data_IF_340098389837
#
_entry.id   IF_340098389837
#
_cell.length_a   1.000
_cell.length_b   1.000
_cell.length_c   1.000
_cell.angle_alpha   90.00
_cell.angle_beta   90.00
_cell.angle_gamma   90.00
#
_symmetry.space_group_name_H-M   'P 1'
#
loop_
_entity.id
_entity.type
_entity.pdbx_description
1 polymer ?
#
# COMPACT_ATOMS: atom_id res chain seq x y z
N UNK A 1 -4.00 -10.23 -28.74
CA UNK A 1 -3.81 -9.42 -26.90
C UNK A 1 -3.71 -10.89 -26.16
N UNK A 2 -3.25 -11.11 -25.17
CA UNK A 2 -2.66 -12.16 -24.12
C UNK A 2 -3.88 -11.65 -23.38
N UNK A 3 -4.87 -12.52 -23.22
CA UNK A 3 -5.95 -12.44 -21.97
C UNK A 3 -5.87 -12.99 -20.49
N UNK A 4 -5.42 -12.04 -19.35
CA UNK A 4 -5.10 -12.65 -18.06
C UNK A 4 -6.44 -12.60 -17.29
N UNK A 5 -6.57 -13.82 -16.75
CA UNK A 5 -7.63 -14.52 -15.63
C UNK A 5 -6.89 -14.47 -14.18
N UNK A 6 -8.05 -13.49 -13.83
CA UNK A 6 -8.25 -12.88 -12.30
C UNK A 6 -9.14 -13.54 -11.41
N UNK A 7 -8.66 -13.52 -10.12
CA UNK A 7 -9.27 -13.77 -9.25
C UNK A 7 -9.15 -12.62 -8.01
N UNK A 8 -10.30 -11.74 -8.19
CA UNK A 8 -10.50 -10.48 -7.01
C UNK A 8 -10.15 -11.29 -5.46
N UNK A 9 -9.24 -11.09 -4.63
CA UNK A 9 -9.93 -11.81 -3.34
C UNK A 9 -10.00 -11.04 -2.41
N UNK A 10 -11.30 -10.21 -1.52
CA UNK A 10 -11.26 -9.51 -0.76
C UNK A 10 -12.42 -8.09 -1.83
N UNK A 11 -13.39 -7.94 -1.16
CA UNK A 11 -14.37 -7.32 -2.04
C UNK A 11 -14.41 -5.79 -0.35
N UNK A 12 -13.64 -5.52 0.02
CA UNK A 12 -13.16 -4.06 1.21
C UNK A 12 -13.29 -3.15 -0.18
N UNK A 13 -13.10 -1.71 0.78
CA UNK A 13 -12.31 -0.52 -0.81
C UNK A 13 -11.62 -0.48 -1.56
N UNK A 14 -10.34 -1.24 -1.30
CA UNK A 14 -9.53 -1.51 -2.75
C UNK A 14 -10.06 -2.47 -3.35
N UNK A 15 -10.84 -3.48 -2.87
CA UNK A 15 -10.86 -5.19 -3.60
C UNK A 15 -12.14 -4.42 -4.85
N UNK A 16 -12.68 -3.75 -4.05
CA UNK A 16 -14.34 -2.93 -5.20
C UNK A 16 -13.57 -2.17 -5.92
N UNK A 17 -12.44 -1.05 -6.30
CA UNK A 17 -12.15 -0.76 -6.94
C UNK A 17 -11.21 -1.23 -8.01
N UNK A 18 -10.24 -2.18 -7.47
CA UNK A 18 -9.53 -3.36 -8.25
C UNK A 18 -10.76 -3.77 -9.10
N UNK A 19 -11.92 -4.46 -8.81
CA UNK A 19 -13.01 -5.16 -9.66
C UNK A 19 -12.97 -4.14 -10.71
N UNK A 20 -13.33 -3.08 -10.30
CA UNK A 20 -13.66 -1.92 -11.43
C UNK A 20 -12.79 -1.85 -12.53
N UNK A 21 -11.58 -1.50 -11.89
CA UNK A 21 -10.10 -1.73 -13.02
C UNK A 21 -10.50 -3.40 -14.05
N UNK A 22 -10.53 -4.42 -13.33
CA UNK A 22 -10.49 -5.36 -14.19
C UNK A 22 -11.38 -5.69 -15.24
N UNK A 23 -12.60 -5.00 -14.87
CA UNK A 23 -14.23 -5.37 -15.28
C UNK A 23 -14.09 -4.07 -16.52
N UNK A 24 -13.09 -2.95 -16.22
CA UNK A 24 -13.06 -2.12 -17.39
C UNK A 24 -11.96 -2.18 -18.55
N UNK A 25 -11.05 -3.27 -18.32
CA UNK A 25 -9.97 -3.62 -19.10
C UNK A 25 -10.48 -5.21 -19.94
N UNK A 26 -10.30 -4.79 -21.62
CA UNK A 26 -10.56 -6.17 -22.34
C UNK A 26 -9.15 -6.86 -22.33
N UNK A 27 -8.14 -6.82 -21.73
CA UNK A 27 -6.59 -7.66 -21.36
C UNK A 27 -6.91 -8.71 -20.16
N UNK A 28 -7.82 -8.32 -19.47
CA UNK A 28 -8.10 -9.15 -18.12
C UNK A 28 -9.56 -9.61 -18.08
N UNK A 29 -9.76 -10.91 -17.38
CA UNK A 29 -11.20 -11.35 -17.48
C UNK A 29 -11.13 -11.70 -16.17
N UNK A 30 -12.15 -11.34 -15.27
CA UNK A 30 -12.38 -11.77 -13.71
C UNK A 30 -12.91 -13.58 -14.25
N UNK A 31 -12.16 -14.65 -13.33
CA UNK A 31 -12.97 -15.68 -13.28
C UNK A 31 -13.45 -16.24 -11.30
N UNK A 32 -13.38 -15.28 -10.83
CA UNK A 32 -13.50 -15.54 -8.93
C UNK A 32 -13.24 -14.71 -8.49
N UNK A 33 -14.40 -14.26 -7.60
CA UNK A 33 -14.33 -13.38 -6.52
C UNK A 33 -14.25 -13.94 -4.79
N UNK A 34 -13.54 -13.60 -4.35
CA UNK A 34 -13.69 -14.25 -2.87
C UNK A 34 -14.30 -12.55 -1.82
N UNK A 35 -15.14 -13.30 -1.42
CA UNK A 35 -15.76 -12.47 -0.37
C UNK A 35 -16.09 -12.84 1.59
N UNK A 36 -15.70 -11.71 2.35
CA UNK A 36 -15.28 -12.56 3.97
C UNK A 36 -16.91 -11.99 4.24
N UNK A 37 -17.64 -11.45 3.96
CA UNK A 37 -18.95 -10.76 4.55
C UNK A 37 -20.24 -11.63 4.04
N UNK A 38 -21.39 -12.17 4.66
CA UNK A 38 -21.91 -13.03 4.42
C UNK A 38 -23.22 -12.49 3.35
N UNK A 39 -23.07 -11.23 3.71
CA UNK A 39 -24.16 -10.15 2.82
C UNK A 39 -23.40 -10.35 1.01
N UNK A 40 -22.35 -10.64 1.09
CA UNK A 40 -21.65 -10.50 -0.35
C UNK A 40 -21.82 -11.92 -1.25
N UNK A 41 -22.56 -12.69 -0.13
CA UNK A 41 -22.30 -14.06 -1.11
C UNK A 41 -23.31 -14.33 -2.05
N UNK A 42 -22.85 -14.84 -3.34
CA UNK A 42 -23.98 -15.31 -4.21
C UNK A 42 -24.40 -13.53 -5.24
N UNK A 43 -23.64 -12.48 -4.43
CA UNK A 43 -23.76 -11.16 -5.59
C UNK A 43 -22.59 -11.27 -6.30
N UNK A 44 -23.21 -10.69 -7.45
CA UNK A 44 -22.76 -10.89 -9.13
C UNK A 44 -21.27 -9.77 -8.73
N UNK A 45 -20.33 -9.85 -9.39
CA UNK A 45 -19.11 -9.45 -9.23
C UNK A 45 -19.63 -7.83 -9.96
N UNK A 46 -20.01 -7.46 -10.78
CA UNK A 46 -20.40 -6.53 -11.54
C UNK A 46 -21.23 -5.45 -10.89
N UNK A 47 -22.50 -6.13 -10.06
CA UNK A 47 -23.57 -5.91 -9.33
C UNK A 47 -22.47 -5.33 -8.06
N UNK A 48 -21.67 -5.68 -7.23
CA UNK A 48 -20.20 -5.40 -6.19
C UNK A 48 -19.92 -4.34 -6.80
N UNK A 49 -19.04 -3.76 -7.49
CA UNK A 49 -18.44 -2.78 -8.48
C UNK A 49 -19.56 -1.89 -9.02
N UNK A 50 -20.63 -1.74 -8.72
CA UNK A 50 -21.55 -0.92 -9.48
C UNK A 50 -21.19 -0.98 -11.29
N UNK A 51 -21.59 -2.30 -11.69
CA UNK A 51 -21.47 -2.17 -13.73
C UNK A 51 -22.66 -2.64 -13.65
N UNK A 52 -22.26 -3.46 -14.41
CA UNK A 52 -23.44 -4.35 -14.87
C UNK A 52 -23.11 -5.83 -14.85
N UNK A 53 -24.17 -6.62 -14.62
CA UNK A 53 -24.02 -7.82 -13.99
C UNK A 53 -22.60 -8.72 -15.11
N UNK A 54 -21.81 -9.23 -14.68
CA UNK A 54 -20.80 -10.09 -15.67
C UNK A 54 -21.33 -11.65 -15.39
N UNK A 55 -21.60 -12.07 -14.41
CA UNK A 55 -21.93 -13.85 -14.46
C UNK A 55 -20.85 -14.29 -13.38
N UNK A 56 -19.98 -13.55 -12.63
CA UNK A 56 -19.21 -13.88 -11.52
C UNK A 56 -19.95 -13.87 -10.32
N UNK A 57 -19.83 -14.77 -9.75
CA UNK A 57 -20.84 -14.30 -8.60
C UNK A 57 -19.74 -15.05 -7.25
N UNK A 58 -19.71 -13.92 -6.36
CA UNK A 58 -19.17 -13.91 -5.01
C UNK A 58 -18.66 -15.01 -3.85
N UNK A 59 -18.21 -15.75 -3.67
CA UNK A 59 -18.25 -16.95 -2.79
C UNK A 59 -17.20 -16.78 -1.24
N UNK A 60 -17.53 -17.47 -0.39
CA UNK A 60 -16.59 -17.54 0.43
C UNK A 60 -15.86 -18.92 0.82
N UNK A 61 -16.31 -19.68 -0.34
CA UNK A 61 -15.33 -20.87 -0.31
C UNK A 61 -13.82 -20.49 -1.21
N UNK A 62 -12.87 -21.01 -0.24
CA UNK A 62 -11.30 -20.61 -1.09
C UNK A 62 -11.21 -22.38 -2.07
N UNK A 63 -11.41 -23.33 -1.83
CA UNK A 63 -11.51 -24.39 -2.56
C UNK A 63 -12.56 -24.31 -3.87
N UNK A 64 -13.24 -23.96 -3.92
CA UNK A 64 -13.87 -23.42 -5.28
C UNK A 64 -12.73 -22.39 -6.20
N UNK A 65 -12.46 -21.24 -4.80
CA UNK A 65 -11.22 -20.53 -6.24
C UNK A 65 -10.03 -20.90 -6.31
N UNK A 66 -9.41 -21.85 -5.62
CA UNK A 66 -8.48 -22.36 -5.90
C UNK A 66 -8.42 -23.38 -6.72
N UNK A 67 -9.81 -24.15 -7.47
CA UNK A 67 -9.78 -25.13 -8.52
C UNK A 67 -9.93 -23.83 -9.92
N UNK A 68 -10.14 -22.97 -9.69
CA UNK A 68 -10.31 -21.64 -11.22
C UNK A 68 -9.07 -22.45 -11.73
N UNK A 69 -9.02 -22.33 -12.88
CA UNK A 69 -7.72 -22.00 -13.63
C UNK A 69 -7.49 -20.15 -13.85
N UNK A 70 -6.74 -19.51 -13.35
CA UNK A 70 -6.53 -18.26 -12.64
C UNK A 70 -4.87 -18.12 -12.97
N UNK A 71 -4.27 -16.69 -13.74
CA UNK A 71 -3.19 -16.63 -13.97
C UNK A 71 -2.22 -15.65 -12.69
N UNK A 72 -3.91 -14.93 -12.00
CA UNK A 72 -3.42 -13.84 -11.26
C UNK A 72 -4.19 -14.03 -10.00
N UNK A 73 -3.77 -13.52 -8.67
CA UNK A 73 -4.77 -13.31 -7.71
C UNK A 73 -4.58 -12.16 -6.96
N UNK A 74 -5.28 -11.37 -7.25
CA UNK A 74 -5.51 -9.56 -6.19
C UNK A 74 -5.88 -10.16 -4.93
N UNK A 75 -4.67 -10.20 -3.84
CA UNK A 75 -4.94 -10.74 -2.85
C UNK A 75 -5.11 -9.64 -1.75
N UNK A 76 -6.27 -9.01 -1.40
CA UNK A 76 -6.69 -8.00 -0.78
C UNK A 76 -7.62 -8.30 0.83
N UNK A 77 -7.17 -9.04 1.76
CA UNK A 77 -8.17 -9.37 2.79
C UNK A 77 -8.19 -8.35 3.28
N UNK A 78 -8.72 -7.91 5.11
CA UNK A 78 -8.32 -7.04 5.68
C UNK A 78 -6.86 -6.88 6.52
N UNK A 79 -6.05 -6.15 6.50
CA UNK A 79 -5.25 -5.78 6.90
C UNK A 79 -4.57 -6.65 8.04
N UNK A 80 -3.83 -7.83 8.32
CA UNK A 80 -3.71 -8.27 9.53
C UNK A 80 -2.00 -8.62 9.15
N UNK A 81 -1.40 -8.20 8.67
CA UNK A 81 0.17 -8.80 8.42
C UNK A 81 0.66 -7.23 9.84
N UNK A 82 -0.15 -6.35 10.21
CA UNK A 82 0.42 -5.85 11.10
C UNK A 82 0.61 -6.51 12.50
N UNK A 83 0.17 -7.82 12.58
CA UNK A 83 0.35 -8.39 13.84
C UNK A 83 1.53 -9.70 12.71
N UNK A 84 2.28 -9.91 14.10
CA UNK A 84 3.66 -10.86 13.47
C UNK A 84 3.08 -12.22 13.47
N UNK A 85 3.45 -12.35 11.95
CA UNK A 85 2.82 -13.67 10.91
C UNK A 85 4.08 -14.97 11.68
N UNK A 86 4.92 -14.57 12.56
CA UNK A 86 5.81 -15.43 12.45
C UNK A 86 4.97 -16.53 13.93
N UNK A 87 3.86 -15.78 14.48
CA UNK A 87 3.58 -16.66 15.81
C UNK A 87 2.37 -17.14 15.08
N UNK A 88 2.44 -18.83 15.59
CA UNK A 88 1.11 -19.65 15.50
C UNK A 88 -0.15 -18.79 15.83
N UNK A 89 -1.33 -19.17 14.92
CA UNK A 89 -2.73 -18.92 15.08
C UNK A 89 -3.20 -17.37 15.30
N UNK A 90 -1.94 -16.57 14.66
CA UNK A 90 -1.74 -15.22 14.85
C UNK A 90 -2.64 -14.65 13.44
N UNK A 91 -3.82 -13.82 13.36
CA UNK A 91 -4.10 -13.00 12.13
C UNK A 91 -3.56 -13.16 10.92
N UNK A 92 -1.64 -12.41 10.93
CA UNK A 92 -0.95 -12.41 10.16
C UNK A 92 -0.55 -14.36 9.72
N UNK A 93 -0.32 -15.29 10.22
CA UNK A 93 -0.16 -16.15 10.00
C UNK A 93 -1.36 -17.08 9.15
N UNK A 94 -2.96 -16.79 9.62
CA UNK A 94 -3.48 -17.12 8.99
C UNK A 94 -3.79 -16.67 7.35
N UNK A 95 -3.27 -15.05 7.13
CA UNK A 95 -3.19 -14.41 6.00
C UNK A 95 -2.26 -15.18 5.28
N UNK A 96 -0.49 -15.45 5.73
CA UNK A 96 -0.04 -16.54 5.12
C UNK A 96 -0.42 -17.86 4.77
N UNK A 97 -1.36 -18.39 5.33
CA UNK A 97 -1.73 -19.98 5.41
C UNK A 97 -2.50 -19.86 4.55
N UNK A 98 -3.27 -18.83 3.72
CA UNK A 98 -4.52 -18.35 2.82
C UNK A 98 -3.68 -18.30 1.93
N UNK A 99 -2.42 -17.57 1.83
CA UNK A 99 -1.66 -17.40 0.50
C UNK A 99 -0.88 -18.58 0.10
N UNK A 100 -0.39 -19.47 0.85
CA UNK A 100 0.60 -20.43 0.56
C UNK A 100 -0.24 -21.71 -0.72
N UNK A 101 -1.02 -21.75 -0.15
CA UNK A 101 -2.18 -22.86 -1.17
C UNK A 101 -2.17 -22.02 -2.67
N UNK A 102 -2.61 -20.63 -2.70
CA UNK A 102 -2.84 -20.01 -3.76
C UNK A 102 -1.11 -20.06 -4.90
N UNK A 103 -0.10 -19.61 -4.42
CA UNK A 103 1.56 -19.46 -4.76
C UNK A 103 1.60 -21.35 -5.29
N UNK A 104 1.69 -22.36 -4.33
CA UNK A 104 1.73 -23.73 -4.64
C UNK A 104 1.18 -24.30 -6.02
N UNK A 105 -0.19 -23.38 -6.01
CA UNK A 105 -1.23 -24.23 -7.46
C UNK A 105 -0.99 -23.20 -8.24
N UNK A 106 0.16 -22.42 -8.53
CA UNK A 106 0.44 -22.00 -9.97
C UNK A 106 0.03 -20.40 -10.41
N UNK A 107 -0.78 -19.67 -9.14
CA UNK A 107 -1.38 -18.67 -9.38
C UNK A 107 -0.67 -17.97 -8.78
N UNK A 108 -0.39 -16.58 -9.38
CA UNK A 108 0.29 -15.16 -9.19
C UNK A 108 -0.41 -14.81 -7.95
N UNK A 109 0.49 -13.86 -7.35
CA UNK A 109 -0.02 -13.16 -6.10
C UNK A 109 0.18 -11.76 -6.27
N UNK A 110 -0.42 -10.98 -6.00
CA UNK A 110 -0.30 -9.41 -5.84
C UNK A 110 -1.50 -8.53 -4.67
N UNK A 111 -0.61 -8.48 -3.70
CA UNK A 111 -0.98 -7.97 -2.85
C UNK A 111 -1.26 -6.51 -2.39
N UNK A 112 -2.24 -5.67 -1.85
CA UNK A 112 -1.73 -3.75 -1.27
C UNK A 112 -1.67 -4.26 0.17
N UNK A 113 -1.80 -5.15 0.85
CA UNK A 113 -1.82 -5.94 1.90
C UNK A 113 -0.16 -5.86 1.97
N UNK A 114 0.73 -5.02 2.86
CA UNK A 114 1.95 -5.22 2.84
C UNK A 114 2.64 -4.73 3.84
N UNK A 115 2.36 -4.40 4.99
CA UNK A 115 2.96 -3.79 5.84
C UNK A 115 4.38 -4.98 6.09
N UNK A 116 5.59 -4.24 6.08
CA UNK A 116 6.47 -4.75 6.07
C UNK A 116 6.71 -5.87 5.27
N UNK A 117 5.83 -6.28 4.27
CA UNK A 117 6.26 -7.26 2.75
C UNK A 117 6.66 -6.73 2.19
N UNK A 118 7.27 -5.71 1.66
CA UNK A 118 7.98 -5.16 0.63
C UNK A 118 9.45 -5.34 0.39
N UNK A 119 9.90 -5.77 1.33
CA UNK A 119 11.21 -6.02 1.21
C UNK A 119 11.35 -7.70 2.54
N UNK A 120 12.59 -8.55 1.81
CA UNK A 120 12.95 -9.79 1.92
C UNK A 120 13.09 -9.97 3.12
N UNK A 121 14.08 -8.99 3.83
CA UNK A 121 15.10 -9.08 5.20
C UNK A 121 14.46 -8.11 6.37
N UNK A 122 12.92 -8.16 6.08
CA UNK A 122 13.11 -7.13 8.02
C UNK A 122 12.90 -8.62 8.88
N UNK A 123 13.45 -8.30 9.74
CA UNK A 123 13.83 -8.55 11.13
C UNK A 123 13.56 -10.04 11.69
N UNK A 124 12.21 -9.67 10.96
CA UNK A 124 11.28 -11.27 11.67
C UNK A 124 10.94 -11.61 10.22
N UNK A 125 11.17 -11.18 8.91
CA UNK A 125 10.65 -11.73 7.49
C UNK A 125 11.68 -12.69 6.93
N UNK A 126 12.77 -13.27 7.44
CA UNK A 126 13.34 -13.79 6.69
C UNK A 126 13.12 -15.32 6.28
N UNK A 127 12.34 -15.93 7.75
CA UNK A 127 11.77 -17.05 7.03
C UNK A 127 10.74 -16.94 6.91
N UNK A 128 9.67 -15.89 6.37
CA UNK A 128 8.76 -15.83 6.46
C UNK A 128 8.76 -15.46 4.86
N UNK A 129 9.69 -14.54 4.38
CA UNK A 129 10.50 -14.25 2.87
C UNK A 129 10.33 -15.72 2.38
N UNK A 130 11.35 -16.38 3.44
CA UNK A 130 11.84 -17.90 2.52
C UNK A 130 10.59 -18.86 2.24
N UNK A 131 9.75 -18.70 2.88
CA UNK A 131 8.28 -20.11 2.79
C UNK A 131 7.79 -19.25 2.18
N UNK A 132 6.98 -17.77 1.15
CA UNK A 132 6.67 -17.69 0.40
C UNK A 132 7.46 -17.88 -0.75
N UNK A 133 8.72 -17.69 -0.63
CA UNK A 133 9.60 -18.09 -2.03
C UNK A 133 9.31 -19.18 -2.09
N UNK A 134 9.79 -20.65 -1.35
CA UNK A 134 8.98 -21.91 -1.33
C UNK A 134 8.01 -22.01 -2.11
N UNK A 135 6.86 -21.73 -2.18
CA UNK A 135 5.73 -21.92 -2.32
C UNK A 135 5.82 -21.24 -3.59
N UNK A 136 6.05 -20.53 -4.19
CA UNK A 136 6.43 -19.73 -5.64
C UNK A 136 7.40 -20.62 -6.34
N UNK A 137 8.49 -21.23 -5.68
CA UNK A 137 8.98 -22.24 -6.62
C UNK A 137 8.29 -23.08 -6.59
N UNK A 138 7.78 -24.15 -6.18
CA UNK A 138 6.93 -25.41 -5.57
C UNK A 138 5.68 -25.06 -7.25
N UNK A 139 5.13 -23.99 -7.02
CA UNK A 139 4.20 -23.45 -8.01
C UNK A 139 4.48 -22.55 -9.66
N UNK A 140 5.66 -22.26 -9.48
CA UNK A 140 6.14 -21.73 -11.00
C UNK A 140 6.00 -20.44 -10.71
N UNK A 141 4.98 -19.54 -9.64
CA UNK A 141 4.61 -18.83 -9.92
C UNK A 141 5.22 -17.34 -8.89
N UNK A 142 4.57 -16.35 -8.84
CA UNK A 142 4.99 -15.24 -8.07
C UNK A 142 3.96 -14.32 -6.92
N UNK A 143 4.99 -13.99 -6.35
CA UNK A 143 3.58 -13.08 -5.21
C UNK A 143 5.02 -11.62 -5.10
N UNK A 144 4.33 -10.32 -4.87
CA UNK A 144 4.57 -8.68 -5.28
C UNK A 144 3.67 -8.18 -4.14
N UNK A 145 4.13 -7.55 -3.38
CA UNK A 145 3.65 -6.61 -2.37
C UNK A 145 3.31 -5.10 -2.78
N UNK A 146 2.35 -4.34 -3.33
CA UNK A 146 2.74 -3.21 -3.79
C UNK A 146 1.26 -2.20 -3.65
N UNK A 147 1.54 -0.64 -3.65
CA UNK A 147 -0.14 0.10 -3.27
C UNK A 147 0.79 1.58 -4.05
N UNK A 148 0.33 2.41 -3.11
CA UNK A 148 0.53 3.88 -3.65
C UNK A 148 1.38 4.36 -2.51
N UNK A 149 1.18 4.13 -1.65
CA UNK A 149 2.34 4.12 -0.03
C UNK A 149 2.23 3.14 1.29
N UNK A 150 3.09 2.38 0.93
CA UNK A 150 4.13 2.03 0.26
C UNK A 150 3.94 1.13 -1.09
N UNK A 151 4.79 1.12 -1.73
CA UNK A 151 4.44 0.53 -3.00
C UNK A 151 5.30 1.21 -4.20
N UNK A 152 4.46 2.75 -4.31
CA UNK A 152 5.27 3.38 -5.33
C UNK A 152 5.66 4.73 -5.20
N UNK A 153 5.12 5.20 -4.20
CA UNK A 153 5.75 6.98 -4.39
C UNK A 153 7.02 6.81 -3.23
N UNK A 154 7.12 6.04 -2.10
CA UNK A 154 8.04 5.94 -1.40
C UNK A 154 9.39 5.34 -1.59
N UNK A 155 8.92 4.15 -2.98
CA UNK A 155 10.18 3.27 -3.24
C UNK A 155 10.41 3.37 -5.08
N UNK A 156 9.25 3.10 -5.95
CA UNK A 156 9.43 2.87 -7.08
C UNK A 156 9.65 4.10 -8.04
N UNK A 157 8.88 5.17 -7.60
CA UNK A 157 8.67 6.48 -8.06
C UNK A 157 10.08 7.43 -8.07
N UNK A 158 10.45 7.43 -6.53
CA UNK A 158 11.95 8.17 -6.11
C UNK A 158 13.30 7.50 -6.48
N UNK A 159 13.02 5.87 -6.80
CA UNK A 159 13.88 5.39 -7.68
C UNK A 159 13.83 6.04 -9.89
N UNK A 160 13.04 5.71 -9.38
CA UNK A 160 12.70 6.27 -11.56
C UNK A 160 12.89 7.34 -11.68
N UNK A 161 12.90 8.34 -10.33
CA UNK A 161 13.02 9.46 -10.71
C UNK A 161 14.87 10.17 -10.14
N UNK A 162 15.32 9.31 -9.69
CA UNK A 162 16.95 9.40 -9.09
C UNK A 162 17.65 8.94 -10.26
N UNK A 163 17.07 8.38 -11.85
CA UNK A 163 17.44 8.23 -13.27
C UNK A 163 18.14 9.26 -13.59
N UNK A 164 17.73 10.49 -13.22
CA UNK A 164 18.32 11.70 -13.94
C UNK A 164 19.32 12.69 -13.46
N UNK A 165 20.09 12.07 -11.94
CA UNK A 165 21.17 12.43 -10.32
C UNK A 165 22.04 11.46 -11.16
N UNK A 166 23.11 12.36 -11.40
CA UNK A 166 24.16 11.61 -11.49
C UNK A 166 24.91 11.21 -10.04
N UNK A 167 24.88 11.49 -9.08
CA UNK A 167 25.26 11.65 -7.40
C UNK A 167 24.51 11.75 -6.62
N UNK A 168 23.76 10.62 -6.10
CA UNK A 168 23.14 10.60 -4.95
C UNK A 168 23.57 11.57 -3.63
N UNK A 169 22.81 12.28 -3.09
CA UNK A 169 23.20 12.58 -1.58
C UNK A 169 22.46 12.07 -0.19
N UNK A 170 21.22 12.46 -0.78
CA UNK A 170 19.99 11.86 0.01
C UNK A 170 18.53 11.86 -0.82
N UNK A 171 17.72 10.87 -0.63
CA UNK A 171 16.49 11.04 -1.04
C UNK A 171 15.44 10.94 -0.08
N UNK A 172 14.73 11.81 -0.01
CA UNK A 172 13.16 11.76 0.99
C UNK A 172 12.38 12.02 0.28
N UNK A 173 11.27 10.92 0.39
CA UNK A 173 9.80 10.61 0.23
C UNK A 173 9.04 11.82 1.33
N UNK A 174 7.68 12.23 0.46
CA UNK A 174 6.88 12.57 1.67
C UNK A 174 5.13 12.88 1.20
N UNK A 175 4.81 11.93 2.24
CA UNK A 175 3.04 12.31 1.98
C UNK A 175 2.44 13.12 3.01
N UNK A 176 1.90 14.22 2.13
CA UNK A 176 0.95 15.38 2.84
C UNK A 176 -0.83 14.82 2.56
N UNK A 177 -1.60 14.37 3.95
CA UNK A 177 -2.61 14.18 3.80
C UNK A 177 -3.18 14.78 5.17
N UNK A 178 -4.77 14.99 4.03
CA UNK A 178 -5.81 15.60 5.16
C UNK A 178 -6.39 14.43 5.56
N UNK A 179 -6.46 14.06 6.60
CA UNK A 179 -7.49 12.96 7.27
C UNK A 179 -8.67 13.35 8.07
N UNK A 180 -9.50 14.36 7.68
CA UNK A 180 -10.11 15.19 8.39
C UNK A 180 -11.67 14.28 7.39
N UNK A 181 -11.50 13.73 6.16
CA UNK A 181 -12.34 13.05 5.43
C UNK A 181 -12.23 11.49 5.91
N UNK A 182 -11.57 10.80 6.86
CA UNK A 182 -11.26 9.89 6.21
C UNK A 182 -12.35 8.87 6.93
N UNK A 183 -13.16 7.97 6.84
CA UNK A 183 -14.29 7.55 6.72
C UNK A 183 -14.67 6.92 8.35
N UNK A 184 -13.64 6.13 8.45
CA UNK A 184 -13.11 5.30 9.87
C UNK A 184 -12.40 5.50 10.82
N UNK A 185 -13.39 6.63 11.43
CA UNK A 185 -12.91 6.93 12.72
C UNK A 185 -11.91 6.29 14.15
N UNK A 186 -12.33 4.86 13.60
CA UNK A 186 -11.39 3.83 14.58
C UNK A 186 -9.98 3.68 13.82
N UNK A 187 -9.98 4.12 12.82
CA UNK A 187 -8.35 4.14 11.99
C UNK A 187 -7.73 4.89 12.88
N UNK A 188 -8.06 6.32 12.69
CA UNK A 188 -7.65 7.47 13.30
C UNK A 188 -7.54 7.82 14.56
N UNK A 189 -8.29 7.06 15.46
CA UNK A 189 -8.29 6.83 16.98
C UNK A 189 -6.75 6.01 16.67
N UNK A 190 -6.75 4.82 16.13
CA UNK A 190 -5.65 3.59 16.49
C UNK A 190 -4.28 4.56 15.54
N UNK A 191 -4.23 5.55 14.85
CA UNK A 191 -3.29 6.22 14.44
C UNK A 191 -2.62 7.20 15.60
N UNK A 192 -3.50 7.61 16.47
CA UNK A 192 -3.71 8.19 17.64
C UNK A 192 -4.02 9.96 17.90
N UNK A 193 -4.75 9.93 16.59
CA UNK A 193 -5.71 11.72 16.63
C UNK A 193 -6.36 11.63 17.58
N UNK A 194 -6.76 12.80 18.49
CA UNK A 194 -7.81 12.60 19.48
C UNK A 194 -7.23 12.15 20.74
N UNK A 195 -6.30 11.25 20.85
CA UNK A 195 -5.66 11.13 21.95
C UNK A 195 -5.00 11.89 22.70
N UNK A 196 -4.21 11.73 23.66
CA UNK A 196 -2.72 12.32 24.46
C UNK A 196 -1.79 11.67 23.62
N UNK A 197 -0.42 12.78 23.89
CA UNK A 197 0.60 11.90 23.35
C UNK A 197 0.51 10.54 24.07
N UNK A 198 0.66 10.89 25.56
CA UNK A 198 1.06 9.48 26.49
C UNK A 198 -0.27 8.63 26.15
N UNK A 199 -1.36 8.65 25.51
CA UNK A 199 -2.07 7.52 25.63
C UNK A 199 -1.82 6.51 24.12
N UNK A 200 -0.84 6.90 23.67
CA UNK A 200 -0.43 6.29 22.40
C UNK A 200 0.09 5.17 22.69
N UNK A 201 -0.61 3.55 22.01
CA UNK A 201 -0.03 2.18 22.22
C UNK A 201 1.40 2.57 22.11
N UNK A 202 2.06 1.89 22.51
CA UNK A 202 3.65 1.74 22.61
C UNK A 202 3.75 1.03 21.35
N UNK A 203 3.07 0.13 21.09
CA UNK A 203 3.44 -0.68 19.88
C UNK A 203 3.39 0.51 18.48
N UNK A 204 2.66 1.48 18.86
CA UNK A 204 2.58 2.63 17.40
C UNK A 204 3.71 2.49 16.31
N UNK A 205 4.90 3.02 17.27
CA UNK A 205 6.48 2.61 17.00
C UNK A 205 6.82 1.48 15.83
N UNK A 206 6.73 0.25 16.68
CA UNK A 206 6.90 -0.60 15.54
C UNK A 206 5.93 -1.07 14.60
N UNK A 207 4.66 -0.76 14.70
CA UNK A 207 3.34 -0.52 13.30
C UNK A 207 3.84 0.08 12.25
N UNK A 208 4.55 1.14 12.65
CA UNK A 208 5.02 2.63 11.40
C UNK A 208 6.25 2.05 11.14
N UNK A 209 7.20 1.00 11.70
CA UNK A 209 8.31 1.04 11.23
C UNK A 209 8.20 -0.33 10.43
N UNK A 210 7.32 -1.23 10.86
CA UNK A 210 6.78 -2.81 10.35
C UNK A 210 5.85 -2.32 8.70
N UNK A 211 5.37 -1.28 8.64
CA UNK A 211 4.67 -0.99 7.30
C UNK A 211 5.65 -0.33 6.37
N UNK A 212 6.45 0.48 6.73
CA UNK A 212 6.75 1.30 5.79
C UNK A 212 8.04 0.89 5.62
N UNK A 213 9.43 0.37 6.34
CA UNK A 213 10.61 -0.18 6.40
C UNK A 213 11.22 -0.76 5.68
N UNK A 214 10.31 -1.33 4.59
CA UNK A 214 10.55 -2.41 3.43
C UNK A 214 11.01 -1.58 2.36
N UNK A 215 10.04 -0.25 1.86
CA UNK A 215 10.57 0.78 1.34
C UNK A 215 12.06 1.10 1.59
N UNK A 216 12.05 1.64 2.38
CA UNK A 216 13.84 2.43 2.95
C UNK A 216 14.77 1.11 2.37
N UNK A 217 14.58 -0.08 2.79
CA UNK A 217 15.54 -1.29 2.25
C UNK A 217 15.35 -1.44 0.85
N UNK A 218 14.28 -1.11 -0.04
CA UNK A 218 14.20 -1.49 -1.45
C UNK A 218 14.90 -0.02 -2.50
N UNK A 219 14.93 0.91 -1.69
CA UNK A 219 14.94 2.25 -2.25
C UNK A 219 16.73 1.93 -2.03
N UNK A 220 17.36 1.33 -0.93
CA UNK A 220 19.02 1.06 -0.77
C UNK A 220 19.50 0.28 -1.61
N UNK A 221 18.90 -1.02 -1.66
CA UNK A 221 19.12 -1.95 -2.77
C UNK A 221 19.73 -1.55 -4.16
N UNK A 222 18.52 -0.91 -4.41
CA UNK A 222 18.42 -0.27 -5.80
C UNK A 222 19.54 1.40 -6.00
N UNK A 223 20.06 1.43 -5.07
CA UNK A 223 21.34 2.08 -5.20
C UNK A 223 22.65 1.43 -5.05
N UNK A 224 22.64 0.22 -4.80
CA UNK A 224 23.75 -1.08 -3.96
C UNK A 224 24.28 -0.25 -2.66
N UNK A 225 23.43 -0.13 -1.75
CA UNK A 225 23.61 0.32 -0.57
C UNK A 225 23.12 -0.27 0.48
N UNK A 226 23.92 -0.49 1.26
CA UNK A 226 23.49 -1.35 2.69
C UNK A 226 22.70 -0.28 4.33
N UNK A 227 21.47 -0.36 4.48
CA UNK A 227 21.26 0.06 5.74
C UNK A 227 21.82 -0.37 6.80
N UNK A 228 22.16 0.81 7.81
CA UNK A 228 22.78 0.03 9.09
C UNK A 228 21.83 0.12 10.02
N UNK A 229 21.00 0.84 9.93
CA UNK A 229 19.72 1.00 10.93
C UNK A 229 18.43 1.91 10.49
N UNK A 230 17.13 1.71 10.88
CA UNK A 230 15.80 2.39 10.48
C UNK A 230 15.50 3.20 12.04
N UNK A 231 15.43 4.27 11.70
CA UNK A 231 15.21 5.53 13.35
C UNK A 231 13.92 5.66 12.72
N UNK A 232 13.22 6.51 13.60
CA UNK A 232 12.13 6.68 13.38
C UNK A 232 11.63 7.46 14.51
N UNK A 233 11.44 9.08 13.68
CA UNK A 233 10.62 10.12 14.60
C UNK A 233 9.52 10.44 14.52
N UNK A 234 8.75 11.17 15.60
CA UNK A 234 7.51 11.52 15.73
C UNK A 234 7.36 13.02 16.60
N UNK A 235 6.32 13.52 15.50
CA UNK A 235 6.12 14.70 16.53
C UNK A 235 4.61 14.67 15.99
N UNK A 236 3.46 15.62 17.03
CA UNK A 236 2.58 15.46 17.37
C UNK A 236 2.26 16.98 17.86
N UNK A 237 1.32 17.40 17.01
CA UNK A 237 0.79 18.73 16.97
C UNK A 237 -0.66 18.79 17.68
N UNK A 238 -0.71 19.47 18.86
CA UNK A 238 -1.82 19.43 19.92
C UNK A 238 -2.93 20.18 19.24
N UNK A 239 -4.34 19.69 19.11
CA UNK A 239 -5.19 20.80 18.70
C UNK A 239 -5.18 22.24 19.61
N UNK A 240 -5.64 23.07 19.47
CA UNK A 240 -5.71 24.40 19.92
C UNK A 240 -7.26 24.50 20.16
N UNK A 241 -7.93 23.71 19.68
CA UNK A 241 -9.64 24.10 20.24
C UNK A 241 -10.49 22.44 19.66
N UNK A 242 -11.68 22.73 20.55
CA UNK A 242 -12.14 21.09 20.27
C UNK A 242 -13.02 21.05 18.78
N UNK A 243 -12.63 20.39 17.96
CA UNK A 243 -13.22 20.39 16.47
C UNK A 243 -13.70 19.45 16.40
N UNK A 244 -14.54 19.29 15.49
CA UNK A 244 -15.27 17.89 14.74
C UNK A 244 -15.15 18.13 13.54
N UNK A 245 -14.69 16.75 12.83
CA UNK A 245 -14.13 16.68 11.42
C UNK A 245 -15.37 16.28 10.69
N UNK A 246 -15.11 16.47 9.43
CA UNK A 246 -16.50 16.18 8.60
C UNK A 246 -16.64 14.59 8.66
N UNK A 247 -15.48 13.62 9.13
CA UNK A 247 -16.13 11.92 9.69
C UNK A 247 -16.91 11.30 11.29
N UNK A 248 -17.00 12.83 11.74
CA UNK A 248 -17.84 13.11 13.39
C UNK A 248 -16.61 12.61 14.05
N UNK A 249 -15.57 12.36 13.13
CA UNK A 249 -14.77 12.40 14.84
C UNK A 249 -14.65 13.78 15.55
N UNK A 250 -14.56 13.60 16.87
CA UNK A 250 -14.23 14.63 17.94
C UNK A 250 -12.74 14.76 18.31
N UNK A 251 -11.99 15.72 17.59
CA UNK A 251 -10.60 16.43 18.42
C UNK A 251 -10.74 17.37 19.23
N UNK A 252 -10.87 16.97 20.44
CA UNK A 252 -10.51 17.51 21.73
C UNK A 252 -9.64 19.18 21.76
N UNK A 253 -9.53 19.65 22.47
CA UNK A 253 -8.54 20.39 22.46
C UNK A 253 -7.54 20.28 23.40
N UNK A 254 -5.72 20.41 23.34
CA UNK A 254 -4.69 19.37 24.02
C UNK A 254 -4.69 17.88 23.53
N UNK A 255 -5.78 17.40 22.25
CA UNK A 255 -5.01 16.42 21.40
C UNK A 255 -4.67 16.34 20.89
N UNK A 256 -4.33 15.25 20.06
CA UNK A 256 -3.09 15.02 18.72
C UNK A 256 -4.15 15.57 17.85
N UNK A 257 -4.02 16.74 17.37
CA UNK A 257 -4.45 17.10 15.48
C UNK A 257 -4.06 16.75 14.50
N UNK A 258 -2.95 16.82 14.68
CA UNK A 258 -1.31 16.41 13.50
C UNK A 258 -0.65 15.43 14.04
N UNK A 259 -0.03 14.23 12.91
CA UNK A 259 0.82 13.73 13.16
C UNK A 259 1.97 13.98 12.14
N UNK A 260 3.23 13.91 12.63
CA UNK A 260 4.46 13.90 11.73
C UNK A 260 4.97 12.97 11.80
N UNK A 261 5.73 12.13 10.92
CA UNK A 261 6.49 10.69 12.09
C UNK A 261 7.79 10.54 10.24
N UNK A 262 8.73 10.22 10.47
CA UNK A 262 9.47 9.70 9.58
C UNK A 262 10.46 8.27 10.01
N UNK A 263 10.72 7.77 8.60
CA UNK A 263 11.61 6.61 8.70
C UNK A 263 13.10 7.10 8.40
N UNK A 264 14.00 6.88 9.14
CA UNK A 264 15.40 7.48 8.56
C UNK A 264 16.17 6.01 8.07
N UNK A 265 16.77 6.00 7.05
CA UNK A 265 17.48 4.85 6.58
C UNK A 265 19.01 5.38 6.73
N UNK A 266 19.91 5.26 7.85
CA UNK A 266 21.12 5.46 7.97
C UNK A 266 21.94 4.58 7.02
N UNK A 267 22.85 4.97 6.30
CA UNK A 267 23.48 4.64 5.82
C UNK A 267 25.17 5.11 5.75
N UNK A 268 26.40 4.17 6.13
CA UNK A 268 27.71 4.30 6.01
C UNK A 268 27.54 5.63 7.97
N UNK A 269 26.59 5.06 8.28
CA UNK A 269 26.22 6.13 9.89
C UNK A 269 25.44 7.66 9.24
N UNK A 270 25.13 8.00 8.26
CA UNK A 270 24.25 9.35 7.72
C UNK A 270 22.91 9.02 7.47
N UNK A 271 22.03 9.95 7.60
CA UNK A 271 20.71 9.81 7.28
C UNK A 271 20.62 9.95 5.56
N UNK A 272 20.51 9.04 4.78
CA UNK A 272 20.98 9.10 3.21
C UNK A 272 19.07 8.74 2.61
N UNK A 273 18.10 8.28 3.57
CA UNK A 273 17.33 7.86 2.78
C UNK A 273 15.52 8.14 4.14
N UNK A 274 15.17 8.45 3.36
CA UNK A 274 13.82 8.98 4.64
C UNK A 274 12.28 9.23 3.86
N UNK A 275 11.82 8.29 4.35
CA UNK A 275 10.12 8.61 4.41
C UNK A 275 9.24 9.23 5.47
N UNK A 276 8.68 10.64 4.80
CA UNK A 276 8.15 11.00 5.67
C UNK A 276 6.82 11.49 5.27
N UNK A 277 5.62 11.52 6.90
CA UNK A 277 4.40 11.35 6.56
C UNK A 277 4.19 13.18 7.46
N UNK A 278 2.88 13.68 6.73
CA UNK A 278 2.42 14.98 7.48
C UNK A 278 0.94 14.49 7.23
N UNK A 279 0.18 14.01 8.62
CA UNK A 279 -0.97 14.19 8.50
C UNK A 279 -1.55 14.87 9.40
N UNK A 280 -2.83 15.37 9.02
CA UNK A 280 -4.00 16.50 9.12
C UNK A 280 -5.01 16.05 9.54
N UNK A 281 -5.83 16.65 10.97
CA UNK A 281 -7.05 16.31 11.03
C UNK A 281 -7.88 18.20 10.44
N UNK A 282 -7.63 18.64 9.52
CA UNK A 282 -7.81 20.02 9.56
C UNK A 282 -6.88 20.69 8.98
N UNK A 283 -6.62 21.12 7.71
CA UNK A 283 -5.85 21.70 7.08
C UNK A 283 -5.04 23.61 7.49
N UNK A 284 -6.05 23.60 8.82
CA UNK A 284 -5.45 24.69 9.68
C UNK A 284 -4.53 23.61 10.68
N UNK A 285 -4.29 22.60 10.83
CA UNK A 285 -3.87 22.03 11.84
C UNK A 285 -1.98 21.91 11.45
N UNK A 286 -1.20 22.36 12.56
CA UNK A 286 0.11 22.62 12.55
C UNK A 286 0.80 23.16 11.44
N UNK A 287 0.32 24.42 11.81
CA UNK A 287 0.29 25.63 10.28
C UNK A 287 1.68 25.73 9.70
N UNK A 288 2.96 25.76 10.98
CA UNK A 288 3.84 25.51 10.75
C UNK A 288 4.77 24.27 10.25
N UNK A 289 4.42 23.29 9.84
CA UNK A 289 4.57 21.96 9.40
C UNK A 289 4.85 21.88 8.17
N UNK A 290 5.54 20.98 7.06
CA UNK A 290 5.68 20.85 5.91
C UNK A 290 4.74 20.97 5.08
N UNK A 291 3.98 21.41 4.16
CA UNK A 291 2.77 20.86 3.37
C UNK A 291 3.09 21.12 1.64
N UNK A 292 1.78 20.80 0.87
CA UNK A 292 1.72 21.12 -0.31
C UNK A 292 0.29 21.59 -0.95
N UNK A 293 -0.35 22.48 0.49
CA UNK A 293 -1.55 23.64 0.20
C UNK A 293 -2.66 22.63 0.49
N UNK A 294 -3.90 22.95 0.36
CA UNK A 294 -5.18 22.60 0.62
C UNK A 294 -5.26 21.05 0.01
N UNK A 295 -4.95 20.65 -0.98
CA UNK A 295 -5.20 19.48 -1.55
C UNK A 295 -4.38 18.41 -1.25
N UNK A 296 -3.56 18.75 -0.61
CA UNK A 296 -2.49 16.90 0.20
C UNK A 296 -1.42 16.38 -1.14
N UNK A 297 -0.89 15.33 -1.36
CA UNK A 297 0.00 15.07 -2.51
C UNK A 297 1.25 14.49 -1.77
N UNK A 298 1.99 14.05 -2.95
CA UNK A 298 3.60 13.29 -2.71
C UNK A 298 4.16 14.26 -2.91
N UNK A 299 5.83 14.18 -1.93
CA UNK A 299 6.49 15.28 -2.89
C UNK A 299 8.13 14.10 -2.88
N UNK A 300 8.58 14.11 -3.80
CA UNK A 300 10.20 13.34 -3.64
C UNK A 300 11.19 14.88 -3.99
N UNK A 301 12.08 14.26 -2.96
CA UNK A 301 13.31 15.48 -2.59
C UNK A 301 15.06 14.54 -2.93
N UNK A 302 15.67 15.11 -3.93
CA UNK A 302 16.88 13.99 -4.47
C UNK A 302 17.92 15.22 -3.85
N UNK A 303 18.75 14.83 -2.92
CA UNK A 303 19.90 15.44 -2.40
C UNK A 303 20.95 15.05 -3.84
N UNK A 304 21.75 16.07 -4.56
CA UNK A 304 22.77 15.31 -4.93
C UNK A 304 23.07 16.04 -6.44
N UNK A 305 23.72 15.73 -7.16
CA UNK A 305 24.07 16.32 -8.61
C UNK A 305 23.77 15.85 -9.88
N UNK A 306 23.04 16.83 -10.79
CA UNK A 306 22.08 17.58 -9.95
C UNK A 306 20.91 17.16 -9.05
N UNK A 307 20.49 18.09 -8.35
CA UNK A 307 19.57 17.76 -6.99
C UNK A 307 18.56 18.25 -8.07
N UNK A 308 17.27 16.97 -7.81
CA UNK A 308 16.13 16.91 -8.44
C UNK A 308 15.03 16.74 -6.61
N UNK A 309 13.29 17.63 -7.72
CA UNK A 309 12.41 17.44 -6.67
C UNK A 309 11.21 17.52 -7.43
N UNK A 310 10.14 16.71 -7.21
CA UNK A 310 9.27 16.44 -7.69
C UNK A 310 8.01 16.62 -7.20
N UNK A 311 6.67 17.63 -7.37
CA UNK A 311 5.48 17.56 -6.42
C UNK A 311 4.18 16.72 -7.25
N UNK A 312 3.21 16.12 -6.80
CA UNK A 312 2.68 15.43 -7.39
C UNK A 312 1.11 15.70 -6.12
N UNK A 313 0.64 16.61 -6.53
CA UNK A 313 -0.75 16.74 -5.93
C UNK A 313 -1.44 16.24 -6.33
N UNK A 314 -2.33 15.83 -5.38
CA UNK A 314 -3.74 14.51 -5.55
C UNK A 314 -4.83 15.22 -5.85
N UNK A 315 -5.21 16.33 -6.09
CA UNK A 315 -6.34 17.03 -7.22
C UNK A 315 -5.74 17.73 -8.67
N UNK A 316 -6.87 17.39 -9.31
CA UNK A 316 -6.43 18.47 -10.21
C UNK A 316 -6.77 19.57 -10.04
N UNK A 317 -6.49 20.97 -10.85
CA UNK A 317 -6.65 22.00 -10.69
C UNK A 317 -8.25 22.27 -10.98
N UNK A 318 -8.78 22.61 -10.45
CA UNK A 318 -10.27 22.84 -10.13
C UNK A 318 -11.77 22.07 -9.70
N UNK A 319 -10.58 20.65 -9.35
CA UNK A 319 -11.48 19.68 -8.37
C UNK A 319 -11.80 20.10 -7.29
N UNK A 320 -12.81 18.82 -6.09
CA UNK A 320 -12.90 19.48 -4.75
C UNK A 320 -11.72 18.73 -3.86
N UNK A 321 -10.79 18.34 -4.59
CA UNK A 321 -9.80 18.39 -3.53
C UNK A 321 -9.54 16.57 -2.88
N UNK A 322 -8.46 16.14 -2.91
CA UNK A 322 -8.31 15.05 -2.49
C UNK A 322 -8.94 14.12 -1.72
N UNK A 323 -9.38 12.95 -2.03
CA UNK A 323 -10.69 12.13 -1.78
C UNK A 323 -9.64 11.06 -0.90
N UNK A 324 -9.99 10.61 0.05
CA UNK A 324 -9.07 9.44 0.50
C UNK A 324 -9.85 8.05 -0.22
N UNK A 325 -10.57 8.16 -1.04
CA UNK A 325 -11.02 7.27 -2.65
C UNK A 325 -10.18 7.07 -3.90
N UNK A 326 -9.49 8.36 -3.60
CA UNK A 326 -8.52 8.19 -4.86
C UNK A 326 -7.32 7.58 -4.62
N UNK A 327 -6.84 7.74 -3.52
CA UNK A 327 -5.32 6.94 -2.69
C UNK A 327 -6.35 5.74 -2.82
N UNK A 328 -7.06 5.30 -2.30
CA UNK A 328 -7.96 3.53 -2.71
C UNK A 328 -7.90 3.25 -3.88
N UNK A 329 -8.17 4.28 -4.93
CA UNK A 329 -7.97 3.86 -6.56
C UNK A 329 -6.69 3.67 -6.81
N UNK A 330 -6.37 4.42 -6.21
CA UNK A 330 -4.14 4.78 -7.11
C UNK A 330 -4.23 3.05 -6.57
N UNK A 331 -4.25 2.93 -5.18
CA UNK A 331 -3.42 1.17 -4.87
C UNK A 331 -3.79 0.21 -5.69
N UNK A 332 -5.59 0.19 -5.73
CA UNK A 332 -6.17 -0.46 -6.62
C UNK A 332 -5.67 -0.48 -8.03
N UNK A 333 -5.39 0.24 -8.61
CA UNK A 333 -4.78 0.60 -9.87
C UNK A 333 -3.30 0.43 -9.99
N UNK A 334 -2.51 0.70 -9.29
CA UNK A 334 -0.90 -0.33 -9.00
C UNK A 334 -1.05 -1.72 -8.65
N UNK A 335 -1.70 -2.20 -8.09
CA UNK A 335 -1.82 -3.37 -8.04
C UNK A 335 -2.07 -4.33 -9.37
N UNK A 336 -3.49 -3.85 -9.88
CA UNK A 336 -4.29 -4.20 -11.21
C UNK A 336 -2.83 -4.26 -12.25
N UNK A 337 -2.17 -2.95 -12.66
CA UNK A 337 -1.24 -2.85 -13.41
C UNK A 337 -0.48 -3.40 -13.73
N UNK A 338 0.03 -4.16 -12.30
CA UNK A 338 1.04 -4.55 -12.46
C UNK A 338 1.37 -6.55 -12.94
N UNK A 339 -0.14 -6.87 -13.09
CA UNK A 339 -0.58 -8.18 -13.14
C UNK A 339 0.48 -8.92 -14.46
N UNK A 340 0.59 -7.90 -15.48
CA UNK A 340 1.25 -8.30 -16.42
C UNK A 340 2.41 -8.53 -16.35
N UNK A 341 3.33 -7.62 -15.85
CA UNK A 341 4.72 -7.63 -15.04
C UNK A 341 5.06 -8.62 -14.42
N UNK A 342 4.04 -8.80 -13.46
CA UNK A 342 3.95 -10.13 -12.07
C UNK A 342 3.88 -11.32 -12.75
N UNK A 343 3.15 -11.71 -13.89
CA UNK A 343 2.88 -13.36 -14.32
C UNK A 343 3.72 -13.68 -15.49
N UNK A 344 4.49 -12.71 -15.66
CA UNK A 344 5.52 -12.61 -17.12
C UNK A 344 7.01 -12.89 -16.12
N UNK A 345 7.39 -12.55 -14.85
CA UNK A 345 8.31 -12.61 -13.80
C UNK A 345 8.64 -14.53 -14.07
N UNK A 346 10.09 -14.47 -13.78
CA UNK A 346 11.01 -15.59 -13.30
C UNK A 346 9.72 -16.08 -11.72
N UNK A 347 9.71 -17.15 -11.30
CA UNK A 347 8.86 -17.51 -10.33
C UNK A 347 9.73 -16.97 -8.60
N UNK A 348 9.16 -16.04 -7.75
CA UNK A 348 9.74 -16.00 -6.14
C UNK A 348 8.70 -14.73 -6.05
N UNK A 349 9.45 -14.59 -4.65
CA UNK A 349 9.40 -13.55 -4.03
C UNK A 349 9.89 -12.27 -5.18
N UNK A 350 8.76 -11.02 -5.08
CA UNK A 350 9.28 -10.12 -6.26
C UNK A 350 9.06 -8.62 -5.26
N UNK A 351 10.24 -8.32 -5.32
CA UNK A 351 10.14 -6.29 -4.74
C UNK A 351 9.77 -5.55 -6.45
N UNK A 352 10.29 -4.08 -6.16
CA UNK A 352 10.16 -3.29 -7.13
C UNK A 352 11.15 -3.43 -8.15
N UNK A 353 12.78 -3.63 -7.37
CA UNK A 353 13.77 -4.05 -8.40
C UNK A 353 13.77 -5.10 -8.99
N UNK A 354 13.14 -6.21 -8.83
CA UNK A 354 12.59 -7.40 -9.89
C UNK A 354 11.79 -7.08 -10.99
N UNK A 355 10.64 -5.86 -11.03
CA UNK A 355 9.89 -5.71 -11.98
C UNK A 355 10.36 -4.98 -12.91
N UNK A 356 10.24 -5.18 -14.29
CA UNK A 356 10.00 -3.65 -15.11
C UNK A 356 8.93 -2.96 -14.88
N UNK A 357 9.38 -1.56 -15.14
CA UNK A 357 8.26 -0.52 -15.22
C UNK A 357 6.77 -1.19 -15.96
N UNK A 358 6.28 -0.59 -14.86
CA UNK A 358 5.13 -1.01 -15.65
C UNK A 358 3.76 0.55 -15.52
N UNK A 359 2.58 0.58 -16.22
CA UNK A 359 1.97 1.66 -15.96
C UNK A 359 0.31 1.36 -16.67
N UNK A 360 -0.23 1.76 -16.58
CA UNK A 360 -2.06 1.81 -17.27
C UNK A 360 -1.94 1.67 -18.80
N UNK A 361 -2.80 1.01 -19.11
CA UNK A 361 -3.53 0.73 -20.43
C UNK A 361 -4.38 2.05 -20.70
N UNK A 362 -4.01 2.25 -21.73
CA UNK A 362 -5.25 3.70 -22.47
C UNK A 362 -6.39 2.88 -22.31
N UNK A 363 -7.58 3.24 -21.61
CA UNK A 363 -9.21 2.76 -21.67
C UNK A 363 -9.36 3.55 -23.04
N UNK A 364 -10.70 2.55 -23.46
CA UNK A 364 -11.17 3.42 -24.94
C UNK A 364 -12.26 4.12 -24.29
N UNK A 365 -11.82 5.57 -24.74
CA UNK A 365 -13.34 6.44 -24.16
C UNK A 365 -14.66 5.60 -25.12
N UNK A 366 -15.23 5.22 -24.11
CA UNK A 366 -16.59 4.64 -25.10
C UNK A 366 -17.64 5.50 -24.07
#
# INVERSE_FOLDING_TARGET
>A
MTTYRVIQWGTGAVGIEALRYILDRDDLSLVGVKCFTDGKVGQDAGTLAGRKPVGVYATQSAEQLLALDADCVLFMPRDVTQLDPTLPNSPGREWVDAVLPILEGGKNVISSIASGMHWRQLSNGAALHNELDQACQKGSSSIYFTGIDPGFVTDALAITMSSVVGRIERIRTWEFIDYSNYPVPDVMLGMGFGRLPEDIPTTTAAVLKAGWAGAIYSMAEAFDAAVDEVLLEVDHYLSPSTVTVNSGLVIKEGTIGALRWSLIGMVNGHPRLSINHVNRMGSDMAPDWPNMGSEGGYRIEIDGFPPYRGEFPLALPGGTGFSLDDAVAMTAARCVNAIEAVVRSTPGYKTVNDLPAFGARFGLLR
#
